data_IF_028963892468
#
_entry.id   IF_028963892468
#
_cell.length_a   1.000
_cell.length_b   1.000
_cell.length_c   1.000
_cell.angle_alpha   90.00
_cell.angle_beta   90.00
_cell.angle_gamma   90.00
#
_symmetry.space_group_name_H-M   'P 1'
#
loop_
_entity.id
_entity.type
_entity.pdbx_description
1 polymer ?
#
# COMPACT_ATOMS: atom_id res chain seq x y z
N UNK A 1 10.52 10.75 -12.78
CA UNK A 1 10.76 9.17 -12.32
C UNK A 1 9.66 8.53 -12.75
N UNK A 2 8.59 8.16 -13.07
CA UNK A 2 7.26 7.52 -13.26
C UNK A 2 7.91 7.05 -14.58
N UNK A 3 7.77 8.46 -15.74
CA UNK A 3 7.93 8.49 -17.12
C UNK A 3 9.53 7.43 -17.26
N UNK A 4 10.32 7.51 -16.27
CA UNK A 4 11.51 6.56 -16.74
C UNK A 4 11.08 4.67 -16.37
N UNK A 5 10.24 4.79 -15.45
CA UNK A 5 9.74 3.63 -15.45
C UNK A 5 8.98 2.87 -16.23
N UNK A 6 8.10 3.95 -16.84
CA UNK A 6 6.94 3.27 -17.89
C UNK A 6 8.17 3.07 -19.37
N UNK A 7 9.70 3.38 -19.26
CA UNK A 7 10.27 3.33 -20.44
C UNK A 7 11.02 1.78 -19.68
N UNK A 8 11.14 1.15 -19.03
CA UNK A 8 11.64 0.63 -18.86
C UNK A 8 12.95 -0.12 -18.36
N UNK A 9 13.86 1.78 -18.02
CA UNK A 9 14.74 1.76 -17.59
C UNK A 9 15.29 2.01 -15.91
N UNK A 10 14.34 1.98 -15.34
CA UNK A 10 14.32 1.46 -13.63
C UNK A 10 14.52 -0.05 -13.62
N UNK A 11 15.69 -0.33 -12.87
CA UNK A 11 16.41 -1.06 -12.20
C UNK A 11 14.93 -1.85 -11.39
N UNK A 12 14.30 -3.23 -11.29
CA UNK A 12 13.59 -3.56 -10.41
C UNK A 12 13.46 -3.56 -8.98
N UNK A 13 14.62 -3.35 -8.73
CA UNK A 13 15.07 -2.37 -6.77
C UNK A 13 14.69 -1.50 -6.92
N UNK A 14 14.85 -0.24 -7.89
CA UNK A 14 14.66 1.18 -8.00
C UNK A 14 13.10 1.09 -7.71
N UNK A 15 12.18 0.39 -8.34
CA UNK A 15 10.60 0.43 -8.25
C UNK A 15 10.30 0.28 -6.79
N UNK A 16 10.75 -0.84 -6.42
CA UNK A 16 10.63 -1.67 -5.12
C UNK A 16 11.33 -0.98 -4.10
N UNK A 17 12.36 -0.16 -4.43
CA UNK A 17 12.38 0.85 -3.11
C UNK A 17 11.65 1.93 -2.90
N UNK A 18 11.67 2.57 -4.17
CA UNK A 18 10.28 3.48 -4.52
C UNK A 18 9.08 3.17 -3.54
N UNK A 19 8.20 2.25 -4.16
CA UNK A 19 7.47 1.79 -3.52
C UNK A 19 7.38 1.60 -2.13
N UNK A 20 8.37 0.65 -1.44
CA UNK A 20 8.46 0.72 0.00
C UNK A 20 8.82 1.57 0.59
N UNK A 21 10.01 2.73 0.33
CA UNK A 21 9.67 3.79 0.70
C UNK A 21 8.54 4.87 1.08
N UNK A 22 7.85 4.95 0.12
CA UNK A 22 6.21 5.58 0.02
C UNK A 22 5.21 4.55 0.97
N UNK A 23 5.64 3.52 1.08
CA UNK A 23 4.95 2.78 2.00
C UNK A 23 5.35 3.64 3.80
N UNK A 24 6.80 3.77 4.09
CA UNK A 24 7.17 3.92 5.14
C UNK A 24 6.75 5.20 5.68
N UNK A 25 7.15 5.78 4.59
CA UNK A 25 6.32 7.23 4.59
C UNK A 25 5.01 7.58 4.83
N UNK A 26 4.17 6.93 4.33
CA UNK A 26 2.85 6.82 4.44
C UNK A 26 2.29 6.04 6.29
N UNK A 27 3.35 5.29 6.27
CA UNK A 27 2.98 5.11 7.87
C UNK A 27 3.40 6.32 9.01
N UNK A 28 4.54 6.97 8.60
CA UNK A 28 4.80 7.83 9.12
C UNK A 28 3.85 9.08 9.09
N UNK A 29 3.49 9.77 8.46
CA UNK A 29 2.33 10.32 8.73
C UNK A 29 1.24 10.41 9.02
N UNK A 30 0.95 9.27 8.69
CA UNK A 30 -0.89 8.13 9.61
C UNK A 30 -0.23 8.42 11.01
N UNK A 31 0.62 8.13 11.30
CA UNK A 31 1.06 8.08 12.47
C UNK A 31 0.65 9.29 13.81
N UNK A 32 1.22 10.51 13.03
CA UNK A 32 0.91 11.56 13.30
C UNK A 32 -0.48 12.02 13.70
N UNK A 33 -1.55 11.46 12.46
CA UNK A 33 -2.78 11.96 12.46
C UNK A 33 -3.58 11.59 13.60
N UNK A 34 -5.11 11.63 13.52
CA UNK A 34 -5.97 11.09 14.52
C UNK A 34 -6.06 9.53 14.15
N UNK A 35 -5.20 8.60 14.62
CA UNK A 35 -5.31 7.13 14.56
C UNK A 35 -5.95 6.41 15.05
N UNK A 36 -7.66 6.34 15.01
CA UNK A 36 -8.61 5.65 15.52
C UNK A 36 -8.85 4.34 14.70
N UNK A 37 -9.16 3.14 15.05
CA UNK A 37 -9.37 1.88 14.82
C UNK A 37 -10.89 1.34 15.82
N UNK A 38 -11.42 0.99 14.96
CA UNK A 38 -12.76 0.08 15.53
C UNK A 38 -12.52 -0.93 16.25
N UNK A 39 -12.35 -1.20 17.56
CA UNK A 39 -12.60 -2.15 18.51
C UNK A 39 -13.60 -3.00 18.63
N UNK A 40 -13.60 -4.23 19.39
CA UNK A 40 -15.08 -4.96 19.33
C UNK A 40 -15.64 -5.37 18.42
N UNK A 41 -17.12 -5.44 18.94
CA UNK A 41 -18.46 -5.76 17.76
C UNK A 41 -18.38 -4.76 16.49
N UNK A 42 -18.42 -5.70 15.34
CA UNK A 42 -18.98 -4.48 14.29
C UNK A 42 -20.01 -3.61 14.59
N UNK A 43 -21.15 -4.31 15.33
CA UNK A 43 -22.43 -2.85 15.73
C UNK A 43 -21.75 -2.79 16.59
N UNK A 44 -20.80 -2.11 17.20
CA UNK A 44 -20.53 -1.13 19.08
C UNK A 44 -19.65 -0.04 17.98
N UNK A 45 -19.72 1.09 18.94
CA UNK A 45 -19.39 2.17 18.94
C UNK A 45 -17.74 2.01 19.53
N UNK A 46 -16.86 0.83 20.11
CA UNK A 46 -15.69 0.87 20.65
C UNK A 46 -14.43 1.71 19.46
N UNK A 47 -13.86 2.77 19.79
CA UNK A 47 -12.95 2.65 19.43
C UNK A 47 -11.72 2.96 20.22
N UNK A 48 -10.10 2.53 19.54
CA UNK A 48 -8.85 2.39 19.99
C UNK A 48 -8.08 3.04 19.50
N UNK A 49 -7.49 3.99 19.74
CA UNK A 49 -6.02 4.47 19.41
C UNK A 49 -5.31 3.01 18.11
N UNK A 50 -5.22 3.67 17.51
CA UNK A 50 -4.14 2.13 16.16
C UNK A 50 -2.87 2.37 16.66
N UNK A 51 -2.67 1.00 16.81
CA UNK A 51 -1.27 1.21 17.55
C UNK A 51 -0.26 0.74 15.67
N UNK A 52 0.79 0.77 15.73
CA UNK A 52 1.93 0.94 14.81
C UNK A 52 1.92 -0.46 13.94
N UNK A 53 1.26 -1.62 14.27
CA UNK A 53 1.28 -2.32 13.62
C UNK A 53 -0.61 -2.37 12.93
N UNK A 54 -1.11 -1.93 13.38
CA UNK A 54 -2.48 -1.34 12.64
C UNK A 54 -2.24 -0.51 11.42
N UNK A 55 -1.66 0.38 11.54
CA UNK A 55 -0.98 1.31 10.75
C UNK A 55 -0.08 0.64 9.73
N UNK A 56 0.89 -0.50 10.00
CA UNK A 56 1.70 -0.98 9.00
C UNK A 56 0.53 -1.97 8.01
N UNK A 57 -0.24 -2.78 8.54
CA UNK A 57 -1.38 -3.66 7.99
C UNK A 57 -2.03 -2.67 7.38
N UNK A 58 -2.55 -1.78 7.65
CA UNK A 58 -3.72 -0.74 6.74
C UNK A 58 -2.84 -0.47 5.11
N UNK A 59 -1.17 0.07 5.37
CA UNK A 59 -0.62 0.08 4.60
C UNK A 59 -0.49 -0.32 3.42
N UNK A 60 0.43 -1.04 3.80
CA UNK A 60 0.72 -2.77 3.25
C UNK A 60 -0.30 -3.17 2.42
N UNK A 61 -1.46 -3.49 3.42
CA UNK A 61 -2.65 -4.36 2.62
C UNK A 61 -2.88 -3.34 1.44
N UNK A 62 -3.36 -2.21 1.55
CA UNK A 62 -3.76 -1.40 0.33
C UNK A 62 -2.69 -1.15 -0.94
N UNK A 63 -1.94 -1.04 -0.21
CA UNK A 63 -0.14 -1.24 -1.40
C UNK A 63 -0.52 -2.55 -2.18
N UNK A 64 -0.76 -3.30 -1.60
CA UNK A 64 -0.96 -4.78 -2.08
C UNK A 64 -1.99 -4.86 -3.07
N UNK A 65 -3.25 -4.61 -2.64
CA UNK A 65 -4.12 -4.28 -3.04
C UNK A 65 -3.95 -4.23 -4.57
N UNK A 66 -3.28 -2.54 -4.55
CA UNK A 66 -2.77 -1.92 -5.64
C UNK A 66 -2.11 -2.09 -6.77
N UNK A 67 -1.31 -3.41 -6.39
CA UNK A 67 -0.19 -4.61 -6.82
C UNK A 67 -0.59 -5.19 -7.44
N UNK A 68 -1.63 -5.62 -6.99
CA UNK A 68 -2.66 -7.26 -7.31
C UNK A 68 -3.60 -6.59 -8.35
N UNK A 69 -4.41 -5.66 -8.13
CA UNK A 69 -4.91 -5.33 -9.11
C UNK A 69 -4.16 -4.72 -10.58
N UNK A 70 -3.22 -3.74 -10.36
CA UNK A 70 -2.75 -3.72 -11.57
C UNK A 70 -1.99 -5.19 -12.17
N UNK A 71 -1.25 -5.95 -11.43
CA UNK A 71 -0.96 -7.26 -11.94
C UNK A 71 -1.96 -7.58 -12.77
N UNK A 72 -3.50 -8.34 -12.35
CA UNK A 72 -4.79 -8.85 -12.74
C UNK A 72 -5.06 -8.26 -14.02
N UNK A 73 -5.13 -6.34 -14.04
CA UNK A 73 -5.50 -5.86 -14.80
C UNK A 73 -4.93 -6.18 -15.98
N UNK A 74 -3.37 -6.02 -16.10
CA UNK A 74 -2.33 -6.24 -17.27
C UNK A 74 -2.04 -7.34 -17.51
N UNK A 75 -3.00 -8.37 -16.52
CA UNK A 75 -3.02 -9.66 -17.25
C UNK A 75 -4.18 -10.03 -18.17
N UNK A 76 -5.47 -9.63 -17.67
CA UNK A 76 -6.76 -9.67 -17.92
C UNK A 76 -6.46 -8.86 -19.43
N UNK A 77 -6.06 -7.50 -20.07
CA UNK A 77 -5.96 -6.98 -20.77
C UNK A 77 -4.71 -7.81 -21.93
N UNK A 78 -3.97 -8.81 -21.43
CA UNK A 78 -3.17 -10.06 -22.15
C UNK A 78 -1.90 -8.98 -22.42
N UNK A 79 -1.71 -7.72 -21.89
CA UNK A 79 -0.31 -6.62 -22.02
C UNK A 79 0.90 -7.90 -20.87
N UNK A 80 0.66 -8.69 -19.82
CA UNK A 80 1.40 -9.67 -19.11
C UNK A 80 1.27 -11.08 -19.68
N UNK A 81 2.32 -11.82 -20.41
CA UNK A 81 2.19 -13.10 -20.25
C UNK A 81 2.79 -13.52 -19.33
N UNK A 82 2.15 -14.30 -18.41
CA UNK A 82 3.19 -15.38 -17.34
C UNK A 82 3.45 -16.60 -17.72
#
# INVERSE_FOLDING_TARGET
>A
MWVLAAMGQLQYGAVIGWWFGWSVYEVLVRLGGKRYVKDGPWWGRTYRVASVMDMLSYVGFKNLLIGAALFLALKALGLLQV
#
